data_IF_835778808882
#
_entry.id   IF_835778808882
#
_cell.length_a   1.000
_cell.length_b   1.000
_cell.length_c   1.000
_cell.angle_alpha   90.00
_cell.angle_beta   90.00
_cell.angle_gamma   90.00
#
_symmetry.space_group_name_H-M   'P 1'
#
loop_
_entity.id
_entity.type
_entity.pdbx_description
1 polymer ?
#
# COMPACT_ATOMS: atom_id res chain seq x y z
N UNK A 1 22.40 18.46 -4.23
CA UNK A 1 21.30 16.67 -4.29
C UNK A 1 20.23 17.06 -3.39
N UNK A 2 19.20 17.08 -3.68
CA UNK A 2 17.94 16.72 -3.90
C UNK A 2 17.30 15.40 -3.45
N UNK A 3 16.48 15.23 -2.25
CA UNK A 3 15.78 14.08 -2.02
C UNK A 3 14.42 14.01 -2.41
N UNK A 4 14.37 12.81 -2.85
CA UNK A 4 12.84 12.52 -3.31
C UNK A 4 11.87 11.97 -2.72
N UNK A 5 10.71 11.90 -2.11
CA UNK A 5 10.13 11.10 -1.13
C UNK A 5 9.87 9.84 -2.73
N UNK A 6 10.18 8.60 -2.37
CA UNK A 6 9.96 7.75 -3.01
C UNK A 6 8.63 6.51 -2.74
N UNK A 7 8.64 6.13 -1.68
CA UNK A 7 7.47 4.66 -1.84
C UNK A 7 7.64 4.83 0.19
N UNK A 8 6.48 4.08 0.83
CA UNK A 8 6.37 3.85 2.04
C UNK A 8 5.74 1.79 1.78
N UNK A 9 6.38 1.21 2.71
CA UNK A 9 6.38 -0.38 2.79
C UNK A 9 5.01 -0.38 3.67
N UNK A 10 4.58 -1.23 3.61
CA UNK A 10 2.94 -1.97 4.28
C UNK A 10 3.52 -3.21 4.19
N UNK A 11 3.63 -4.35 5.25
CA UNK A 11 3.89 -5.77 5.52
C UNK A 11 2.27 -5.99 5.50
N UNK A 12 1.86 -6.99 4.47
CA UNK A 12 0.64 -7.42 4.94
C UNK A 12 0.60 -9.05 4.85
N UNK A 13 -0.18 -9.48 5.34
CA UNK A 13 -0.73 -10.94 5.75
C UNK A 13 -1.40 -11.81 4.47
N UNK A 14 -2.46 -10.96 3.92
CA UNK A 14 -3.40 -11.38 2.41
C UNK A 14 -2.96 -9.93 1.56
N UNK A 15 -1.92 -10.39 0.41
CA UNK A 15 -1.84 -9.45 -0.43
C UNK A 15 -2.92 -8.94 -1.45
N UNK A 16 -4.15 -10.03 -1.84
CA UNK A 16 -4.94 -9.75 -2.84
C UNK A 16 -5.92 -9.00 -2.08
N UNK A 17 -6.16 -9.01 -0.56
CA UNK A 17 -7.34 -8.64 0.06
C UNK A 17 -6.73 -7.01 -0.08
N UNK A 18 -5.22 -6.58 0.26
CA UNK A 18 -5.08 -5.33 0.66
C UNK A 18 -4.72 -4.68 -0.73
N UNK A 19 -4.46 -5.58 -1.62
CA UNK A 19 -4.73 -4.99 -3.22
C UNK A 19 -6.34 -4.26 -3.65
N UNK A 20 -7.15 -5.20 -3.07
CA UNK A 20 -8.67 -4.63 -3.50
C UNK A 20 -8.33 -3.77 -2.94
N UNK A 21 -8.69 -3.42 -1.51
CA UNK A 21 -8.78 -2.88 -0.61
C UNK A 21 -8.15 -1.01 -1.32
N UNK A 22 -6.88 -0.56 -1.32
CA UNK A 22 -6.37 0.39 -1.84
C UNK A 22 -7.09 0.38 -3.50
N UNK A 23 -7.43 -0.39 -4.08
CA UNK A 23 -8.21 0.00 -5.20
C UNK A 23 -9.45 0.68 -4.87
N UNK A 24 -10.43 -0.11 -4.16
CA UNK A 24 -12.02 -0.20 -4.31
C UNK A 24 -11.56 1.51 -3.23
N UNK A 25 -11.13 1.56 -1.99
CA UNK A 25 -11.42 2.26 -1.41
C UNK A 25 -10.53 4.09 -1.65
N UNK A 26 -9.17 3.99 -2.25
CA UNK A 26 -8.43 4.97 -2.85
C UNK A 26 -8.10 5.00 -4.27
N UNK A 27 -8.67 4.07 -4.95
CA UNK A 27 -8.82 4.28 -6.28
C UNK A 27 -7.51 4.14 -6.95
N UNK A 28 -5.95 3.76 -5.82
CA UNK A 28 -4.83 3.12 -6.17
C UNK A 28 -4.91 2.22 -7.32
N UNK A 29 -3.68 1.69 -8.19
CA UNK A 29 -3.78 0.74 -9.03
C UNK A 29 -2.62 0.00 -8.54
N UNK A 30 -1.72 -1.27 -9.21
CA UNK A 30 -0.58 -1.84 -9.47
C UNK A 30 -0.07 -1.39 -10.16
N UNK A 31 1.22 -0.47 -10.49
CA UNK A 31 2.57 -0.12 -11.08
C UNK A 31 3.27 -0.88 -11.56
N UNK A 32 3.88 -1.49 -10.09
CA UNK A 32 4.80 -2.44 -10.51
C UNK A 32 4.93 -3.37 -9.96
N UNK A 33 5.60 -5.15 -9.75
CA UNK A 33 5.37 -6.12 -9.20
C UNK A 33 6.36 -6.29 -9.18
N UNK A 34 7.14 -7.11 -7.58
CA UNK A 34 8.32 -8.04 -7.85
C UNK A 34 8.09 -8.95 -6.97
N UNK A 35 8.26 -10.25 -7.59
CA UNK A 35 8.38 -11.70 -7.33
C UNK A 35 9.82 -12.53 -6.92
N UNK A 36 9.51 -13.33 -5.87
CA UNK A 36 10.57 -14.26 -5.70
C UNK A 36 10.57 -15.09 -6.44
N UNK A 37 11.40 -15.52 -6.84
CA UNK A 37 11.43 -16.94 -7.73
C UNK A 37 10.93 -18.21 -6.95
N UNK A 38 11.20 -18.14 -6.25
CA UNK A 38 11.38 -19.63 -5.31
C UNK A 38 9.59 -19.05 -4.34
N UNK A 39 8.68 -17.81 -4.44
CA UNK A 39 7.26 -17.85 -4.31
C UNK A 39 7.31 -17.49 -2.63
N UNK A 40 8.83 -17.11 -2.62
CA UNK A 40 9.15 -16.30 -0.61
C UNK A 40 8.51 -15.39 -0.62
N UNK A 41 8.45 -14.74 -1.57
CA UNK A 41 7.57 -13.06 -0.77
C UNK A 41 6.52 -12.58 -2.50
N UNK A 42 6.28 -11.00 -2.54
CA UNK A 42 5.93 -10.67 -3.67
C UNK A 42 5.60 -9.37 -2.83
N UNK A 43 6.28 -7.94 -3.31
CA UNK A 43 6.24 -6.95 -3.30
C UNK A 43 5.39 -6.03 -4.77
N UNK A 44 4.12 -5.46 -4.05
CA UNK A 44 3.24 -4.90 -5.12
C UNK A 44 3.50 -3.52 -4.49
N UNK A 45 3.73 -2.59 -5.89
CA UNK A 45 3.50 -1.22 -5.86
C UNK A 45 2.58 -0.09 -6.37
N UNK A 46 1.69 0.45 -5.58
CA UNK A 46 0.09 1.01 -5.69
C UNK A 46 0.57 2.52 -6.19
N UNK A 47 -0.06 2.85 -7.02
CA UNK A 47 -0.27 4.56 -7.07
C UNK A 47 -0.99 5.24 -7.79
N UNK A 48 -1.28 6.16 -8.42
CA UNK A 48 -1.92 6.98 -9.35
C UNK A 48 -1.31 7.87 -10.30
N UNK A 49 -2.42 8.46 -10.92
CA UNK A 49 -1.33 9.55 -11.49
C UNK A 49 -1.43 10.76 -11.16
N UNK A 50 -1.59 11.09 -9.93
CA UNK A 50 -1.82 11.79 -9.05
C UNK A 50 -0.85 12.71 -8.61
N UNK A 51 -0.01 11.50 -8.18
CA UNK A 51 1.34 11.35 -7.07
C UNK A 51 2.35 9.98 -7.70
N UNK A 52 3.51 10.68 -7.46
CA UNK A 52 4.69 10.27 -7.84
C UNK A 52 5.17 9.54 -6.41
N UNK A 53 4.50 9.34 -5.90
CA UNK A 53 4.98 8.38 -4.01
C UNK A 53 4.35 7.10 -4.58
N UNK A 54 4.43 5.98 -4.13
CA UNK A 54 4.06 5.07 -4.31
C UNK A 54 3.71 4.18 -2.67
N UNK A 55 2.91 3.55 -2.62
CA UNK A 55 2.63 2.15 -1.54
C UNK A 55 3.29 0.86 -2.05
N UNK A 56 3.80 0.88 -1.14
CA UNK A 56 5.20 -0.56 -1.53
C UNK A 56 4.17 -1.76 -0.53
N UNK A 57 3.55 -3.03 -0.93
CA UNK A 57 3.02 -3.95 -0.11
C UNK A 57 3.94 -5.10 -0.27
N UNK A 58 4.02 -5.59 1.11
CA UNK A 58 5.24 -6.93 0.70
C UNK A 58 4.06 -7.93 1.48
N UNK A 59 4.32 -8.94 0.77
CA UNK A 59 3.60 -10.38 1.35
C UNK A 59 4.85 -11.50 2.08
N UNK A 60 4.97 -12.12 2.44
CA UNK A 60 6.21 -12.81 3.09
C UNK A 60 5.35 -14.37 3.01
N UNK A 61 5.36 -15.71 2.14
CA UNK A 61 5.34 -16.71 2.61
C UNK A 61 5.20 -17.37 3.47
N UNK A 62 6.35 -17.15 4.45
CA UNK A 62 6.55 -17.76 5.42
C UNK A 62 5.93 -16.56 6.97
N UNK A 63 5.14 -15.92 7.12
CA UNK A 63 4.64 -15.00 8.18
C UNK A 63 2.96 -15.05 7.75
N UNK A 64 2.45 -16.18 7.89
CA UNK A 64 1.01 -15.88 7.74
C UNK A 64 0.13 -15.41 8.58
N UNK A 65 0.87 -14.51 10.12
CA UNK A 65 -0.03 -14.17 10.10
C UNK A 65 -0.13 -12.82 10.55
N UNK A 66 -1.13 -12.29 11.38
CA UNK A 66 -1.61 -11.09 11.16
C UNK A 66 -0.24 -10.09 11.75
N UNK A 67 0.44 -9.25 11.12
CA UNK A 67 1.52 -8.02 11.81
C UNK A 67 0.94 -7.63 13.05
N UNK A 68 1.92 -7.28 14.27
CA UNK A 68 1.79 -6.83 15.42
C UNK A 68 2.76 -5.40 15.18
N UNK A 69 1.37 -4.45 14.86
CA UNK A 69 1.87 -2.78 14.13
C UNK A 69 2.31 -2.15 15.53
N UNK A 70 2.14 -2.52 17.25
CA UNK A 70 2.61 -2.38 18.62
C UNK A 70 1.52 -1.16 18.95
N UNK A 71 1.61 0.02 19.02
CA UNK A 71 0.36 1.06 19.57
C UNK A 71 -0.04 1.74 18.28
N UNK A 72 0.49 1.25 16.69
CA UNK A 72 -0.02 1.68 15.85
C UNK A 72 0.54 3.38 15.67
N UNK A 73 1.69 3.86 16.38
CA UNK A 73 1.76 5.19 16.43
C UNK A 73 1.98 6.25 15.09
N UNK A 74 2.17 5.44 13.73
CA UNK A 74 2.29 6.03 12.67
C UNK A 74 1.19 5.93 11.78
N UNK A 75 1.14 6.60 10.36
CA UNK A 75 -0.40 7.15 9.91
C UNK A 75 0.31 7.02 8.64
N UNK A 76 -0.68 6.99 7.53
CA UNK A 76 -0.44 7.58 5.64
C UNK A 76 -1.55 8.19 5.69
N UNK A 77 -1.38 9.88 5.25
CA UNK A 77 -2.68 10.20 5.27
C UNK A 77 -2.69 10.83 3.55
N UNK A 78 -3.82 10.88 2.90
CA UNK A 78 -4.17 11.61 2.16
C UNK A 78 -5.16 13.26 1.84
N UNK A 79 -4.10 14.11 0.71
CA UNK A 79 -5.19 14.51 0.56
C UNK A 79 -5.58 14.67 -0.71
N UNK A 80 -7.04 15.16 -0.23
CA UNK A 80 -8.63 14.84 -0.86
C UNK A 80 -8.94 16.61 -1.83
N UNK A 81 -9.87 16.68 -3.19
CA UNK A 81 -10.46 17.88 -3.44
C UNK A 81 -11.72 18.19 -3.22
N UNK A 82 -12.35 16.77 -2.36
CA UNK A 82 -13.88 17.16 -1.54
C UNK A 82 -13.85 16.27 -0.89
N UNK A 83 -13.35 17.30 0.42
CA UNK A 83 -13.30 16.10 1.81
C UNK A 83 -14.82 15.57 1.74
N UNK A 84 -16.21 16.54 1.46
CA UNK A 84 -17.59 15.79 1.96
C UNK A 84 -18.01 14.39 0.77
N UNK A 85 -17.22 14.33 -0.23
CA UNK A 85 -17.72 13.29 -0.85
C UNK A 85 -16.45 12.11 -0.72
N UNK A 86 -15.10 12.43 0.08
CA UNK A 86 -14.24 11.11 0.15
C UNK A 86 -14.76 10.98 1.70
N UNK A 87 -15.05 11.52 2.98
CA UNK A 87 -16.53 11.24 4.00
C UNK A 87 -17.35 9.92 3.88
N UNK A 88 -17.66 10.21 2.89
CA UNK A 88 -18.94 9.61 2.54
C UNK A 88 -19.00 7.82 1.92
N UNK A 89 -17.58 8.24 1.20
CA UNK A 89 -17.27 6.73 0.29
C UNK A 89 -16.63 5.83 1.89
N UNK A 90 -15.91 6.29 2.85
CA UNK A 90 -15.44 6.04 3.72
C UNK A 90 -16.05 6.04 5.11
#
# INVERSE_FOLDING_TARGET
MEFKMDHQNFNVADLDKSIAFYQEALGLHEVRRNEAADGSYKIVYMSNEVSNFQLELTWMRDHPQKYDLGECEFHLAFRVDDYPAAYEKH
#
